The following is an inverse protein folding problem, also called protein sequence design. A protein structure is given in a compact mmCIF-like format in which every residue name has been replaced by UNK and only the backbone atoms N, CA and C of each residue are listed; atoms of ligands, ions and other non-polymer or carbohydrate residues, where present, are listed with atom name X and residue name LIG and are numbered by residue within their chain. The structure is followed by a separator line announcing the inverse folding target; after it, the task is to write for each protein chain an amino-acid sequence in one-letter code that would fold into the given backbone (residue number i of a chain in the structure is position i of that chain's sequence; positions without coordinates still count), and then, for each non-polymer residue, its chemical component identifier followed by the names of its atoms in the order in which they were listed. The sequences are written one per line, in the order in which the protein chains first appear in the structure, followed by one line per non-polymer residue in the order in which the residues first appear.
data_IF_349453895065
#
_entry.id   IF_349453895065
#
_cell.length_a   1.000
_cell.length_b   1.000
_cell.length_c   1.000
_cell.angle_alpha   90.00
_cell.angle_beta   90.00
_cell.angle_gamma   90.00
#
_symmetry.space_group_name_H-M   'P 1'
#
loop_
_entity.id
_entity.type
_entity.pdbx_description
1 polymer ?
#
# COMPACT_ATOMS: atom_id res chain seq x y z
N UNK A 1 -1.55 -7.76 -0.94
CA UNK A 1 -2.33 -6.93 -0.63
C UNK A 1 -3.73 -8.09 -1.06
N UNK A 2 -3.83 -8.75 -2.06
CA UNK A 2 -5.29 -9.33 -2.29
C UNK A 2 -5.99 -10.07 -1.44
N UNK A 3 -5.42 -10.47 -0.59
CA UNK A 3 -5.80 -10.83 1.20
C UNK A 3 -6.38 -9.90 2.02
N UNK A 4 -6.19 -8.70 1.78
CA UNK A 4 -6.92 -7.68 2.47
C UNK A 4 -7.82 -7.36 2.54
N UNK A 5 -8.62 -7.68 0.86
CA UNK A 5 -9.61 -7.37 0.21
C UNK A 5 -10.46 -8.54 0.16
N UNK A 6 -10.43 -9.70 0.92
CA UNK A 6 -11.29 -10.62 0.89
C UNK A 6 -12.48 -10.35 1.41
N UNK A 7 -13.62 -11.25 1.37
CA UNK A 7 -15.30 -10.72 1.38
C UNK A 7 -15.91 -11.36 3.01
N UNK A 8 -14.48 -12.18 3.32
CA UNK A 8 -14.70 -12.92 4.48
C UNK A 8 -13.86 -12.11 5.55
N UNK A 9 -13.83 -11.54 6.56
CA UNK A 9 -13.47 -10.57 7.51
C UNK A 9 -12.43 -11.48 8.12
N UNK A 10 -12.85 -12.71 8.44
CA UNK A 10 -11.57 -13.73 8.78
C UNK A 10 -10.65 -14.07 8.40
N UNK A 11 -10.46 -13.96 6.95
CA UNK A 11 -9.30 -13.96 6.23
C UNK A 11 -8.63 -13.37 6.16
N UNK A 12 -8.98 -12.27 6.57
CA UNK A 12 -8.34 -10.72 6.20
C UNK A 12 -7.19 -11.13 6.72
N UNK A 13 -5.57 -10.44 6.45
CA UNK A 13 -4.54 -10.26 7.60
C UNK A 13 -4.45 -9.76 8.75
N UNK A 14 -4.28 -10.20 9.95
CA UNK A 14 -4.00 -9.08 11.24
C UNK A 14 -2.84 -8.11 11.03
N UNK A 15 -2.91 -7.17 11.74
CA UNK A 15 -2.26 -5.85 11.46
C UNK A 15 -0.69 -6.38 11.74
N UNK A 16 -0.29 -7.03 12.62
CA UNK A 16 1.13 -7.55 12.75
C UNK A 16 1.49 -8.57 11.58
N UNK A 17 0.69 -9.08 10.18
CA UNK A 17 0.97 -9.82 9.20
C UNK A 17 1.01 -8.42 8.56
N UNK A 18 0.36 -7.75 8.36
CA UNK A 18 0.66 -6.35 7.09
C UNK A 18 1.53 -5.66 7.33
N UNK A 19 2.23 -5.64 8.66
CA UNK A 19 3.54 -4.89 8.99
C UNK A 19 4.42 -5.32 8.69
N UNK A 20 4.57 -6.77 8.86
CA UNK A 20 5.70 -7.62 8.31
C UNK A 20 6.05 -7.43 6.79
N UNK A 21 4.50 -8.07 6.31
CA UNK A 21 4.92 -7.44 4.65
C UNK A 21 5.41 -6.28 4.22
N UNK A 22 4.52 -5.27 4.87
CA UNK A 22 5.15 -4.02 4.16
C UNK A 22 6.74 -3.60 4.56
N UNK A 23 7.03 -4.06 6.05
CA UNK A 23 8.35 -3.97 6.06
C UNK A 23 9.33 -4.45 5.07
N UNK A 24 9.11 -5.34 5.04
CA UNK A 24 10.09 -6.61 3.90
C UNK A 24 9.63 -5.64 2.40
N UNK A 25 8.65 -5.19 2.05
CA UNK A 25 8.66 -4.45 0.66
C UNK A 25 9.78 -3.45 0.79
N UNK A 26 9.42 -2.62 1.77
CA UNK A 26 10.65 -1.36 1.75
C UNK A 26 11.46 -1.79 2.49
N UNK A 27 12.22 -2.79 2.87
CA UNK A 27 13.43 -3.40 2.73
C UNK A 27 13.68 -3.83 1.11
N UNK A 28 13.05 -3.94 0.72
CA UNK A 28 13.82 -4.90 -0.95
C UNK A 28 13.32 -3.39 -1.89
N UNK A 29 12.56 -2.78 -1.81
CA UNK A 29 12.61 -1.63 -2.41
C UNK A 29 13.76 -0.54 -2.25
N UNK A 30 13.67 0.23 -1.16
CA UNK A 30 15.27 0.96 -0.38
C UNK A 30 17.01 0.27 -0.88
N UNK A 31 16.69 -1.34 -0.93
CA UNK A 31 17.96 -1.61 -1.21
C UNK A 31 18.19 -1.83 -2.60
N UNK A 32 17.03 -2.14 -3.44
CA UNK A 32 17.17 -1.57 -5.24
C UNK A 32 17.49 -0.38 -4.81
N UNK A 33 16.93 0.93 -4.44
CA UNK A 33 17.37 2.19 -4.82
C UNK A 33 18.96 2.46 -4.41
N UNK A 34 19.18 1.67 -3.42
CA UNK A 34 20.24 1.81 -2.87
C UNK A 34 21.14 1.93 -3.94
N UNK A 35 21.13 0.14 -4.63
CA UNK A 35 22.10 -0.14 -5.22
C UNK A 35 22.38 0.83 -6.38
N UNK A 36 20.98 0.71 -6.86
CA UNK A 36 21.05 1.28 -8.51
C UNK A 36 20.74 2.75 -8.68
N UNK A 37 20.12 3.44 -7.81
CA UNK A 37 19.71 4.78 -7.79
C UNK A 37 18.19 4.97 -8.52
N UNK A 38 18.41 6.17 -9.26
CA UNK A 38 16.98 6.04 -10.19
C UNK A 38 17.24 5.89 -11.45
N UNK A 39 18.39 5.31 -12.08
CA UNK A 39 18.96 5.13 -13.14
C UNK A 39 18.10 3.66 -13.73
N UNK A 40 18.57 3.67 -14.83
CA UNK A 40 19.01 2.03 -14.85
C UNK A 40 19.30 0.96 -13.96
N UNK A 41 18.86 -0.37 -13.98
CA UNK A 41 19.62 -1.19 -12.55
C UNK A 41 20.87 -1.73 -13.16
N UNK A 42 21.99 -1.60 -12.07
CA UNK A 42 22.69 -1.93 -12.35
C UNK A 42 23.22 -3.42 -11.61
N UNK A 43 22.16 -3.08 -10.76
CA UNK A 43 22.51 -4.36 -9.42
C UNK A 43 21.26 -5.18 -9.40
N UNK A 44 21.27 -6.05 -8.94
CA UNK A 44 19.78 -7.04 -8.32
C UNK A 44 20.35 -7.43 -6.78
N UNK A 45 18.86 -7.04 -6.28
CA UNK A 45 18.79 -7.44 -4.62
C UNK A 45 19.04 -8.65 -4.64
N UNK A 46 19.91 -9.09 -3.83
CA UNK A 46 20.54 -10.26 -3.24
C UNK A 46 19.46 -10.71 -2.08
N UNK A 47 19.46 -12.00 -1.87
CA UNK A 47 18.87 -12.59 -0.57
C UNK A 47 17.34 -12.03 -0.61
N UNK A 48 16.30 -11.89 -1.58
CA UNK A 48 15.16 -11.83 -1.97
C UNK A 48 14.63 -12.97 -2.32
N UNK A 49 12.92 -13.12 -1.97
CA UNK A 49 12.16 -14.36 -2.08
C UNK A 49 11.58 -13.97 -3.74
N UNK A 50 11.51 -14.44 -4.43
CA UNK A 50 11.06 -14.56 -5.73
C UNK A 50 9.62 -13.92 -6.09
N UNK A 51 8.48 -13.85 -5.30
CA UNK A 51 7.46 -12.96 -5.21
C UNK A 51 8.07 -11.57 -4.87
N UNK A 52 8.62 -11.12 -3.58
CA UNK A 52 9.33 -9.98 -3.26
C UNK A 52 9.74 -9.12 -4.45
N UNK A 53 10.72 -10.23 -5.20
CA UNK A 53 11.67 -9.94 -6.29
C UNK A 53 10.55 -9.00 -7.55
N UNK A 54 9.13 -9.91 -7.67
CA UNK A 54 8.60 -9.61 -8.83
C UNK A 54 7.63 -8.41 -8.55
N UNK A 55 7.57 -8.39 -6.84
CA UNK A 55 6.84 -6.98 -6.28
C UNK A 55 7.39 -5.77 -6.31
N UNK A 56 9.05 -6.19 -6.20
CA UNK A 56 9.64 -4.67 -6.06
C UNK A 56 9.52 -4.46 -7.45
N UNK A 57 9.87 -5.20 -8.21
CA UNK A 57 10.04 -4.75 -9.75
C UNK A 57 9.05 -4.07 -10.69
N UNK A 58 7.55 -4.64 -10.31
CA UNK A 58 6.34 -4.18 -10.24
C UNK A 58 6.26 -2.65 -9.70
N UNK A 59 6.73 -2.06 -9.04
CA UNK A 59 6.41 -1.14 -8.31
C UNK A 59 7.52 -0.20 -8.83
N UNK A 60 9.01 -0.59 -9.09
CA UNK A 60 9.70 0.39 -9.60
C UNK A 60 9.30 0.81 -11.11
N UNK A 61 8.65 -0.17 -11.72
CA UNK A 61 8.28 0.22 -12.92
C UNK A 61 7.02 1.33 -12.90
N UNK A 62 6.37 1.05 -12.32
CA UNK A 62 4.99 2.33 -11.98
C UNK A 62 5.60 2.69 -11.60
N UNK A 63 6.47 3.02 -10.57
CA UNK A 63 6.89 4.45 -10.10
C UNK A 63 7.48 4.75 -11.41
N UNK A 64 8.63 4.58 -12.24
CA UNK A 64 9.30 5.12 -13.36
C UNK A 64 8.16 6.29 -14.56
N UNK A 65 7.29 5.21 -14.74
CA UNK A 65 6.06 5.29 -15.82
C UNK A 65 5.18 6.88 -14.82
N UNK A 66 4.92 6.52 -13.72
CA UNK A 66 4.40 8.17 -12.81
C UNK A 66 4.98 9.30 -12.86
N UNK A 67 6.52 8.63 -12.72
CA UNK A 67 7.43 10.35 -12.56
C UNK A 67 7.31 10.62 -14.13
N UNK A 68 7.62 9.65 -14.78
CA UNK A 68 7.47 10.41 -16.82
C UNK A 68 6.22 10.69 -16.83
N UNK A 69 5.36 10.66 -16.72
CA UNK A 69 3.98 11.15 -16.93
C UNK A 69 3.85 12.69 -16.37
N UNK A 70 4.51 12.62 -15.03
CA UNK A 70 4.28 13.64 -14.17
C UNK A 70 4.95 14.68 -14.96
N UNK A 71 5.81 14.75 -15.34
CA UNK A 71 7.32 15.49 -16.28
C UNK A 71 6.42 15.94 -17.32
N UNK A 72 5.79 15.00 -17.82
CA UNK A 72 4.94 15.76 -19.18
C UNK A 72 3.60 16.42 -19.04
N UNK A 73 2.79 16.31 -17.61
CA UNK A 73 1.87 17.06 -17.16
C UNK A 73 1.96 18.02 -16.27
N UNK A 74 1.74 19.18 -16.12
CA UNK A 74 2.03 20.01 -14.70
C UNK A 74 0.57 19.54 -14.17
N UNK A 75 1.41 19.56 -12.65
CA UNK A 75 0.99 19.17 -11.77
C UNK A 75 0.56 20.25 -10.97
N UNK A 76 -0.86 20.70 -11.19
CA UNK A 76 -1.51 21.69 -10.84
C UNK A 76 -3.05 21.11 -10.53
N UNK A 77 -3.40 20.17 -10.26
CA UNK A 77 -4.88 19.02 -9.69
C UNK A 77 -4.46 18.71 -8.25
N UNK A 78 -4.34 19.55 -7.24
CA UNK A 78 -4.82 18.39 -6.41
C UNK A 78 -6.24 18.73 -6.19
N UNK A 79 -7.20 18.07 -5.93
CA UNK A 79 -8.29 18.21 -5.71
C UNK A 79 -8.69 18.54 -3.92
N UNK A 80 -8.67 19.76 -3.73
CA UNK A 80 -9.23 20.32 -2.25
C UNK A 80 -10.19 20.11 -1.71
N UNK A 81 -10.70 19.41 -2.24
CA UNK A 81 -12.18 18.26 -1.58
C UNK A 81 -11.93 17.27 -0.92
N UNK A 82 -10.27 16.52 -1.18
CA UNK A 82 -10.38 15.16 -0.62
C UNK A 82 -9.34 15.57 0.53
N UNK A 83 -11.03 15.61 2.04
CA UNK A 83 -11.02 16.23 3.22
C UNK A 83 -11.12 14.45 3.81
N UNK A 84 -9.92 14.12 3.88
CA UNK A 84 -10.07 12.36 4.65
C UNK A 84 -10.49 13.04 6.48
N UNK A 85 -12.00 12.81 6.09
CA UNK A 85 -12.50 12.68 7.62
C UNK A 85 -12.52 11.68 7.97
N UNK A 86 -11.16 11.12 9.05
CA UNK A 86 -11.49 9.97 9.63
C UNK A 86 -12.44 10.00 10.85
N UNK A 87 -13.40 9.33 10.65
CA UNK A 87 -14.37 9.17 11.66
C UNK A 87 -13.79 8.41 12.86
N UNK A 88 -14.74 8.81 13.98
CA UNK A 88 -13.55 8.56 15.44
C UNK A 88 -14.24 6.98 15.42
N UNK A 89 -13.37 5.98 15.63
CA UNK A 89 -13.88 4.80 15.96
C UNK A 89 -14.92 4.85 16.66
N UNK A 90 -15.08 5.04 17.85
CA UNK A 90 -16.02 5.35 18.85
C UNK A 90 -17.65 5.70 18.17
N UNK A 91 -17.42 6.31 17.16
CA UNK A 91 -18.91 6.78 16.46
C UNK A 91 -19.69 5.34 15.52
N UNK A 92 -18.17 4.84 14.80
CA UNK A 92 -18.89 3.99 14.24
C UNK A 92 -19.37 2.80 15.21
N UNK A 93 -18.67 2.54 16.35
CA UNK A 93 -19.03 1.29 17.75
C UNK A 93 -20.68 2.00 17.84
N UNK A 94 -20.60 2.88 17.91
CA UNK A 94 -22.31 3.59 18.27
C UNK A 94 -23.26 2.69 17.68
N UNK A 95 -22.89 3.13 16.11
CA UNK A 95 -23.83 3.32 14.95
C UNK A 95 -23.83 2.24 15.04
N UNK A 96 -22.66 0.74 14.94
CA UNK A 96 -23.34 -0.72 15.20
C UNK A 96 -24.07 -1.29 16.00
N UNK A 97 -24.06 -0.46 17.19
CA UNK A 97 -24.86 -1.10 18.47
C UNK A 97 -26.32 -1.48 18.27
N UNK A 98 -26.31 0.10 17.58
CA UNK A 98 -28.16 0.42 17.85
C UNK A 98 -28.67 -0.97 16.87
N UNK A 99 -28.15 -1.82 16.02
CA UNK A 99 -29.00 -2.72 15.01
C UNK A 99 -28.83 -3.86 16.01
N UNK A 100 -28.12 -3.92 17.43
CA UNK A 100 -28.54 -5.28 17.98
C UNK A 100 -29.47 -5.55 18.80
N UNK A 101 -29.97 -3.44 19.39
CA UNK A 101 -30.96 -3.73 20.41
C UNK A 101 -32.34 -3.80 19.59
N UNK A 102 -32.92 -3.77 18.29
CA UNK A 102 -34.26 -4.59 17.89
C UNK A 102 -34.44 -6.01 17.94
N UNK A 103 -34.01 -6.94 18.64
CA UNK A 103 -34.08 -8.02 18.72
C UNK A 103 -34.75 -8.45 20.14
N UNK A 104 -34.88 -8.31 21.48
CA UNK A 104 -35.66 -8.58 22.07
C UNK A 104 -37.02 -8.06 22.71
#
# INVERSE_FOLDING_TARGET
MKKCWDSDPSKRPNIVIIENTISEWLRCINKYYKLNGDDEPRYVVPNIDNQLKNDMYEFIEANRVLTQEQTNISVSQTHPQAHYTSRLLTEILSECLDDYIIKI
#
